data_IF_712538419473
#
_entry.id   IF_712538419473
#
_cell.length_a   1.000
_cell.length_b   1.000
_cell.length_c   1.000
_cell.angle_alpha   90.00
_cell.angle_beta   90.00
_cell.angle_gamma   90.00
#
_symmetry.space_group_name_H-M   'P 1'
#
loop_
_entity.id
_entity.type
_entity.pdbx_description
1 polymer ?
#
# COMPACT_ATOMS: atom_id res chain seq x y z
N UNK A 1 33.84 -8.34 -7.27
CA UNK A 1 33.09 -8.95 -8.06
C UNK A 1 31.52 -8.91 -7.27
N UNK A 2 31.56 -9.55 -5.86
CA UNK A 2 30.23 -9.85 -5.19
C UNK A 2 29.64 -8.09 -4.83
N UNK A 3 30.16 -6.75 -4.88
CA UNK A 3 29.65 -6.07 -4.47
C UNK A 3 29.10 -4.88 -5.79
N UNK A 4 29.24 -5.85 -7.31
CA UNK A 4 28.64 -5.43 -8.15
C UNK A 4 27.31 -5.88 -8.40
N UNK A 5 26.65 -7.08 -7.83
CA UNK A 5 25.92 -7.91 -7.99
C UNK A 5 24.86 -7.02 -6.88
N UNK A 6 25.26 -6.69 -5.64
CA UNK A 6 24.39 -6.13 -4.69
C UNK A 6 24.38 -4.34 -5.12
N UNK A 7 24.63 -4.13 -5.86
CA UNK A 7 24.05 -2.37 -6.64
C UNK A 7 23.51 -2.55 -7.41
N UNK A 8 23.15 -3.92 -8.37
CA UNK A 8 22.08 -3.71 -9.72
C UNK A 8 20.92 -4.42 -8.45
N UNK A 9 20.29 -5.07 -7.93
CA UNK A 9 19.65 -5.24 -6.89
C UNK A 9 18.77 -4.36 -5.72
N UNK A 10 20.01 -2.95 -5.71
CA UNK A 10 19.59 -1.70 -4.63
C UNK A 10 18.79 -0.69 -6.04
N UNK A 11 19.47 -1.19 -7.57
CA UNK A 11 18.85 -0.01 -8.46
C UNK A 11 17.67 -0.56 -8.81
N UNK A 12 16.92 -1.62 -9.10
CA UNK A 12 15.85 -2.54 -9.33
C UNK A 12 14.54 -1.57 -8.11
N UNK A 13 14.89 -1.83 -6.85
CA UNK A 13 14.11 -1.17 -5.84
C UNK A 13 13.39 -0.15 -5.85
N UNK A 14 14.72 1.33 -5.93
CA UNK A 14 14.24 2.52 -6.29
C UNK A 14 13.01 3.03 -7.36
N UNK A 15 12.68 1.80 -8.39
CA UNK A 15 11.89 2.39 -9.30
C UNK A 15 10.46 2.04 -9.44
N UNK A 16 9.85 1.35 -7.95
CA UNK A 16 8.64 0.67 -7.76
C UNK A 16 8.10 1.94 -7.05
N UNK A 17 8.39 3.38 -6.93
CA UNK A 17 7.01 4.89 -6.47
C UNK A 17 6.32 4.67 -8.11
N UNK A 18 5.59 3.74 -8.39
CA UNK A 18 4.80 3.93 -9.39
C UNK A 18 3.96 4.67 -8.49
N UNK A 19 3.25 5.93 -9.14
CA UNK A 19 1.95 7.02 -9.06
C UNK A 19 0.69 5.98 -8.67
N UNK A 20 0.14 5.74 -7.67
CA UNK A 20 -0.93 4.45 -7.31
C UNK A 20 -1.92 5.08 -8.52
N UNK A 21 -2.39 4.01 -8.51
CA UNK A 21 -3.44 4.28 -9.97
C UNK A 21 -4.43 5.27 -9.33
N UNK A 22 -5.69 5.80 -9.73
CA UNK A 22 -6.26 6.48 -9.68
C UNK A 22 -7.56 5.90 -9.60
N UNK A 23 -8.38 6.04 -8.45
CA UNK A 23 -9.40 4.72 -8.13
C UNK A 23 -10.82 4.96 -9.54
N UNK A 24 -10.60 3.54 -9.93
CA UNK A 24 -11.32 3.43 -11.17
C UNK A 24 -12.81 2.99 -10.95
N UNK A 25 -13.38 3.16 -9.22
CA UNK A 25 -14.42 2.54 -8.97
C UNK A 25 -15.93 3.71 -8.66
N UNK A 26 -16.85 3.42 -9.94
CA UNK A 26 -17.88 4.03 -9.88
C UNK A 26 -19.08 4.47 -8.76
N UNK A 27 -17.86 4.02 -7.25
CA UNK A 27 -18.41 3.97 -6.09
C UNK A 27 -17.64 4.74 -5.05
N UNK A 28 -17.63 6.22 -4.53
CA UNK A 28 -16.84 6.71 -3.41
C UNK A 28 -16.16 5.50 -2.36
N UNK A 29 -15.24 5.90 -2.10
CA UNK A 29 -14.61 4.74 -1.19
C UNK A 29 -13.85 5.79 0.18
N UNK A 30 -13.87 6.01 1.35
CA UNK A 30 -13.16 6.88 2.10
C UNK A 30 -12.04 6.55 2.27
N UNK A 31 -11.59 4.95 2.43
CA UNK A 31 -10.29 5.25 2.76
C UNK A 31 -9.54 3.70 1.77
N UNK A 32 -8.64 4.04 0.86
CA UNK A 32 -7.96 3.03 0.42
C UNK A 32 -6.71 2.42 1.36
N UNK A 33 -6.32 1.34 1.41
CA UNK A 33 -4.85 0.83 2.25
C UNK A 33 -3.91 -0.22 1.64
N UNK A 34 -2.84 0.83 1.00
CA UNK A 34 -2.01 -0.64 0.11
C UNK A 34 -1.37 -0.70 0.98
N UNK A 35 -0.73 -2.16 1.39
CA UNK A 35 -0.41 -3.39 1.18
C UNK A 35 -1.20 -4.06 2.60
N UNK A 36 -0.36 -5.29 2.71
CA UNK A 36 -0.78 -5.97 3.94
C UNK A 36 -0.22 -6.06 4.54
N UNK A 37 0.79 -4.81 5.10
CA UNK A 37 2.15 -5.27 6.45
C UNK A 37 1.24 -5.14 7.31
N UNK A 38 2.02 -5.42 8.36
CA UNK A 38 1.35 -5.84 10.11
C UNK A 38 1.19 -4.04 10.04
N UNK A 39 1.94 -3.24 9.43
CA UNK A 39 1.25 -1.76 10.35
C UNK A 39 -0.10 -1.39 9.70
N UNK A 40 -0.26 -1.86 8.07
CA UNK A 40 -1.23 -1.73 7.17
C UNK A 40 -2.28 -2.20 8.19
N UNK A 41 -2.67 -3.24 7.98
CA UNK A 41 -3.69 -4.26 8.72
C UNK A 41 -4.15 -3.77 10.02
N UNK A 42 -3.15 -3.35 11.19
CA UNK A 42 -2.79 -3.37 12.18
C UNK A 42 -3.77 -1.34 11.75
N UNK A 43 -3.77 -0.48 11.10
CA UNK A 43 -4.38 0.46 10.91
C UNK A 43 -5.70 0.32 10.64
N UNK A 44 -5.66 -0.67 9.25
CA UNK A 44 -7.10 -1.29 9.45
C UNK A 44 -8.10 -1.54 10.15
N UNK A 45 -7.43 -2.29 10.94
CA UNK A 45 -8.42 -2.61 12.36
C UNK A 45 -8.78 -1.95 13.44
N UNK A 46 -7.75 -0.53 13.35
CA UNK A 46 -8.09 0.42 14.39
C UNK A 46 -9.30 1.06 13.70
N UNK A 47 -9.32 1.31 12.11
CA UNK A 47 -10.16 2.15 11.63
C UNK A 47 -11.55 1.13 11.66
N UNK A 48 -11.84 0.51 11.60
CA UNK A 48 -13.04 -0.81 11.83
C UNK A 48 -13.51 -0.45 13.31
N UNK A 49 -12.41 -0.76 14.33
CA UNK A 49 -12.94 -0.25 15.45
C UNK A 49 -13.73 0.80 15.61
N UNK A 50 -12.62 2.23 15.54
CA UNK A 50 -13.31 3.63 15.63
C UNK A 50 -14.67 4.12 14.53
N UNK A 51 -14.26 3.42 13.74
CA UNK A 51 -15.16 4.43 12.43
C UNK A 51 -15.91 2.84 11.40
N UNK A 52 -16.75 2.42 11.95
CA UNK A 52 -17.37 1.59 11.53
C UNK A 52 -18.21 1.57 10.01
N UNK A 53 -18.66 2.72 9.88
CA UNK A 53 -18.98 3.29 8.71
C UNK A 53 -18.43 3.00 7.97
N UNK A 54 -17.24 3.66 7.78
CA UNK A 54 -15.82 3.89 6.67
C UNK A 54 -16.09 2.70 5.65
N UNK A 55 -16.16 3.21 4.37
CA UNK A 55 -15.71 2.30 3.01
C UNK A 55 -14.23 2.05 2.99
N UNK A 56 -14.06 0.84 3.69
CA UNK A 56 -12.38 0.70 3.85
C UNK A 56 -11.84 -0.57 2.31
N UNK A 57 -11.10 -0.22 1.75
CA UNK A 57 -10.45 -0.88 0.70
C UNK A 57 -9.02 -1.50 0.70
N UNK A 58 -9.09 -2.51 0.14
CA UNK A 58 -7.70 -3.24 1.14
C UNK A 58 -6.86 -3.52 -0.39
N UNK A 59 -5.55 -3.13 -0.84
CA UNK A 59 -5.10 -3.51 -2.18
C UNK A 59 -3.67 -3.96 -1.74
#
# INVERSE_FOLDING_TARGET
MRKLLAVAVSGALLASCGKAPAPSNDKPVDVVLIGAGVMSATLGTMLTELQPDLKVEMF
#
